data_IF_658117200314
#
_entry.id   IF_658117200314
#
_cell.length_a   1.000
_cell.length_b   1.000
_cell.length_c   1.000
_cell.angle_alpha   90.00
_cell.angle_beta   90.00
_cell.angle_gamma   90.00
#
_symmetry.space_group_name_H-M   'P 1'
#
loop_
_entity.id
_entity.type
_entity.pdbx_description
1 polymer ?
#
# COMPACT_ATOMS: atom_id res chain seq x y z
N UNK A 1 -5.10 -8.05 -17.64
CA UNK A 1 -4.26 -7.17 -17.95
C UNK A 1 -4.88 -5.67 -17.15
N UNK A 2 -3.71 -5.50 -15.85
CA UNK A 2 -4.13 -4.53 -15.17
C UNK A 2 -3.33 -3.01 -16.24
N UNK A 3 -4.29 -2.25 -15.88
CA UNK A 3 -4.09 -1.00 -17.04
C UNK A 3 -3.04 0.00 -16.12
N UNK A 4 -2.59 0.42 -16.51
CA UNK A 4 -1.37 1.49 -15.95
C UNK A 4 -1.92 2.74 -14.92
N UNK A 5 -3.18 2.93 -15.38
CA UNK A 5 -4.52 3.94 -14.19
C UNK A 5 -4.68 3.13 -12.94
N UNK A 6 -4.88 1.69 -13.02
CA UNK A 6 -4.93 0.72 -12.11
C UNK A 6 -3.82 0.72 -11.05
N UNK A 7 -2.84 0.61 -11.70
CA UNK A 7 -1.61 0.85 -10.77
C UNK A 7 -0.96 1.75 -10.32
N UNK A 8 -1.30 2.83 -11.34
CA UNK A 8 -0.85 4.51 -10.55
C UNK A 8 -2.30 4.42 -8.80
N UNK A 9 -3.39 4.31 -9.14
CA UNK A 9 -4.32 4.62 -8.51
C UNK A 9 -3.99 3.05 -7.17
N UNK A 10 -3.16 1.85 -7.24
CA UNK A 10 -3.01 1.48 -6.07
C UNK A 10 -1.54 1.46 -5.78
N UNK A 11 -0.72 2.55 -6.32
CA UNK A 11 0.64 3.31 -5.59
C UNK A 11 0.40 4.40 -4.95
N UNK A 12 -1.00 4.98 -5.51
CA UNK A 12 -1.27 6.54 -4.60
C UNK A 12 -1.75 5.93 -3.11
N UNK A 13 -2.61 5.24 -3.11
CA UNK A 13 -3.25 4.34 -1.79
C UNK A 13 -1.92 3.58 -1.19
N UNK A 14 -1.49 2.75 -1.71
CA UNK A 14 0.08 2.67 -0.90
C UNK A 14 0.85 3.34 -0.20
N UNK A 15 1.48 4.80 -1.04
CA UNK A 15 1.98 6.34 -0.39
C UNK A 15 1.05 6.62 1.00
N UNK A 16 -0.89 6.62 0.60
CA UNK A 16 -1.22 7.42 1.55
C UNK A 16 -0.95 6.27 3.03
N UNK A 17 -1.45 5.11 2.76
CA UNK A 17 -1.12 4.21 3.85
C UNK A 17 0.01 4.21 4.39
N UNK A 18 1.18 4.76 3.56
CA UNK A 18 2.62 4.73 4.24
C UNK A 18 2.46 5.83 5.32
N UNK A 19 2.10 7.04 4.60
CA UNK A 19 1.51 8.33 5.68
C UNK A 19 0.98 8.07 6.90
N UNK A 20 0.21 7.67 6.50
CA UNK A 20 -0.77 6.69 7.79
C UNK A 20 0.18 5.85 9.29
N UNK A 21 0.96 5.09 8.57
CA UNK A 21 1.41 4.28 9.45
C UNK A 21 2.50 5.37 10.19
N UNK A 22 3.14 6.21 9.23
CA UNK A 22 3.98 7.01 9.70
C UNK A 22 3.51 8.21 10.80
N UNK A 23 2.27 8.56 10.25
CA UNK A 23 2.10 9.21 11.85
C UNK A 23 1.77 8.86 12.88
N UNK A 24 1.80 7.62 12.82
CA UNK A 24 0.84 6.91 13.60
C UNK A 24 2.92 6.13 15.07
N UNK A 25 3.67 6.19 14.25
CA UNK A 25 5.09 5.79 14.71
C UNK A 25 5.28 6.74 15.82
N UNK A 26 5.55 6.06 16.94
CA UNK A 26 5.66 6.22 18.18
C UNK A 26 4.63 7.24 19.02
N UNK A 27 3.71 7.50 18.03
CA UNK A 27 2.35 7.93 19.25
C UNK A 27 1.36 6.55 19.53
N UNK A 28 1.22 5.94 18.80
CA UNK A 28 0.35 5.26 19.26
C UNK A 28 0.86 3.27 18.60
N UNK A 29 1.09 2.55 19.26
CA UNK A 29 2.37 1.17 18.68
C UNK A 29 1.14 0.36 17.61
N UNK A 30 -0.55 0.52 18.36
CA UNK A 30 -1.43 -0.52 18.12
C UNK A 30 -2.03 0.11 16.31
N UNK A 31 -2.32 1.36 16.62
CA UNK A 31 -2.61 1.98 15.42
C UNK A 31 -1.42 1.92 14.46
N UNK A 32 0.03 2.00 14.58
CA UNK A 32 1.31 2.13 14.08
C UNK A 32 1.43 0.16 12.91
N UNK A 33 0.62 -0.59 14.86
CA UNK A 33 0.91 -2.08 13.58
C UNK A 33 0.21 -2.83 12.74
N UNK A 34 -1.60 -2.12 13.05
CA UNK A 34 -2.63 -1.94 12.05
C UNK A 34 -1.86 -1.38 10.56
N UNK A 35 -1.87 -0.21 10.94
CA UNK A 35 -1.37 0.59 9.70
C UNK A 35 -0.36 -0.32 8.77
N UNK A 36 0.84 -0.63 9.68
CA UNK A 36 1.51 -1.65 8.85
C UNK A 36 1.34 -3.35 8.48
N UNK A 37 0.18 -3.42 8.66
CA UNK A 37 -0.71 -4.68 8.11
C UNK A 37 -1.41 -4.06 6.94
N UNK A 38 -1.72 -2.59 6.61
CA UNK A 38 -2.41 -2.27 5.23
C UNK A 38 -1.51 -2.17 4.40
N UNK A 39 -0.52 -1.65 5.42
CA UNK A 39 0.46 -0.98 3.70
C UNK A 39 0.91 -3.02 3.07
N UNK A 40 1.13 -3.50 4.40
CA UNK A 40 1.62 -4.90 3.65
C UNK A 40 0.86 -5.19 2.36
N UNK A 41 -0.68 -5.38 3.10
CA UNK A 41 -1.39 -5.66 2.09
C UNK A 41 -1.60 -5.50 0.64
N UNK A 42 -1.47 -3.81 0.66
CA UNK A 42 -1.67 -3.18 -0.51
C UNK A 42 -0.47 -3.11 -1.18
N UNK A 43 1.83 -3.47 -0.82
CA UNK A 43 2.13 -4.28 -1.23
C UNK A 43 2.25 -5.10 -2.23
N UNK A 44 1.66 -5.92 -1.60
CA UNK A 44 1.38 -7.25 -2.59
C UNK A 44 0.40 -7.34 -3.33
N UNK A 45 -0.49 -6.52 -3.40
CA UNK A 45 -1.62 -5.94 -4.32
C UNK A 45 -1.12 -5.53 -5.25
N UNK A 46 -0.17 -3.86 -4.93
CA UNK A 46 0.59 -3.54 -6.22
C UNK A 46 1.64 -4.45 -7.03
N UNK A 47 2.37 -5.41 -6.26
CA UNK A 47 3.08 -6.52 -6.92
C UNK A 47 2.48 -7.15 -7.95
N UNK A 48 1.45 -7.70 -7.48
CA UNK A 48 0.67 -8.68 -7.97
C UNK A 48 -0.07 -7.92 -9.22
N UNK A 49 -0.57 -6.70 -9.09
CA UNK A 49 -1.03 -5.97 -10.31
C UNK A 49 -0.24 -5.86 -11.37
N UNK A 50 1.09 -4.96 -11.11
CA UNK A 50 2.39 -5.30 -12.16
C UNK A 50 2.75 -6.33 -12.34
N UNK A 51 2.96 -7.38 -12.16
CA UNK A 51 2.74 -9.05 -12.28
C UNK A 51 2.28 -9.06 -13.48
N UNK A 52 0.64 -8.87 -13.54
CA UNK A 52 -0.50 -8.96 -14.30
C UNK A 52 -0.54 -8.04 -15.48
N UNK A 53 0.35 -7.21 -15.52
CA UNK A 53 0.65 -5.86 -16.68
C UNK A 53 1.90 -5.73 -17.34
N UNK A 54 2.69 -7.45 -16.67
CA UNK A 54 3.65 -7.56 -17.73
C UNK A 54 3.35 -9.00 -18.93
N UNK A 55 2.48 -9.41 -18.47
CA UNK A 55 2.06 -10.53 -19.41
C UNK A 55 0.83 -10.31 -20.30
#
# INVERSE_FOLDING_TARGET
MATTEEIEAAQRKLDRARSERDSWKGKNRHNYEMAALLVAALEKQLAKLVADSGH
#
